data_IF_676844602455
#
_entry.id   IF_676844602455
#
_cell.length_a   1.000
_cell.length_b   1.000
_cell.length_c   1.000
_cell.angle_alpha   90.00
_cell.angle_beta   90.00
_cell.angle_gamma   90.00
#
_symmetry.space_group_name_H-M   'P 1'
#
loop_
_entity.id
_entity.type
_entity.pdbx_description
1 polymer ?
#
# COMPACT_ATOMS: atom_id res chain seq x y z
N UNK A 1 -6.23 -6.51 7.48
CA UNK A 1 -5.85 -8.24 7.18
C UNK A 1 -4.22 -8.42 7.50
N UNK A 2 -3.97 -9.63 7.95
CA UNK A 2 -2.89 -10.03 8.00
C UNK A 2 -2.47 -11.22 7.19
N UNK A 3 -1.15 -11.16 6.75
CA UNK A 3 -0.89 -12.01 5.65
C UNK A 3 -0.01 -13.29 6.40
N UNK A 4 0.74 -12.85 7.01
CA UNK A 4 1.26 -14.01 8.01
C UNK A 4 3.20 -13.68 7.71
N UNK A 5 3.47 -14.86 7.89
CA UNK A 5 5.34 -14.69 7.65
C UNK A 5 5.82 -15.32 6.16
N UNK A 6 6.61 -14.48 5.46
CA UNK A 6 6.69 -14.69 4.10
C UNK A 6 6.95 -14.04 3.20
N UNK A 7 7.04 -13.92 1.88
CA UNK A 7 6.63 -13.05 0.75
C UNK A 7 5.76 -13.20 0.29
N UNK A 8 4.88 -12.19 0.55
CA UNK A 8 3.18 -11.95 0.49
C UNK A 8 2.89 -11.17 -0.95
N UNK A 9 1.61 -11.83 -1.70
CA UNK A 9 1.20 -10.81 -2.51
C UNK A 9 -0.65 -10.39 -1.50
N UNK A 10 -0.32 -8.94 -0.78
CA UNK A 10 -1.28 -8.49 -0.32
C UNK A 10 -2.45 -7.26 -0.67
N UNK A 11 -3.31 -7.29 -1.16
CA UNK A 11 -4.56 -6.52 -1.61
C UNK A 11 -5.56 -6.76 -0.88
N UNK A 12 -6.37 -5.14 -0.29
CA UNK A 12 -7.23 -5.10 0.31
C UNK A 12 -8.82 -5.62 -0.21
N UNK A 13 -8.16 -4.72 -1.08
CA UNK A 13 -9.62 -4.51 -2.36
C UNK A 13 -10.80 -3.43 -2.13
N UNK A 14 -11.77 -3.08 -2.13
CA UNK A 14 -12.66 -2.27 -2.00
C UNK A 14 -12.71 -2.06 -0.70
N UNK A 15 -12.49 -0.89 -0.54
CA UNK A 15 -12.96 0.17 1.00
C UNK A 15 -12.12 0.44 1.61
N UNK A 16 -11.82 0.87 2.55
CA UNK A 16 -10.64 1.64 3.95
C UNK A 16 -10.25 0.83 4.49
N UNK A 17 -9.09 -0.23 4.12
CA UNK A 17 -8.25 -1.44 4.82
C UNK A 17 -6.97 -1.29 5.52
N UNK A 18 -6.78 -2.03 6.44
CA UNK A 18 -5.48 -2.39 7.14
C UNK A 18 -4.50 -3.31 7.06
N UNK A 19 -3.46 -3.26 6.02
CA UNK A 19 -2.48 -4.27 5.47
C UNK A 19 -1.51 -4.60 6.70
N UNK A 20 -1.39 -6.14 6.83
CA UNK A 20 0.17 -6.13 7.34
C UNK A 20 0.77 -7.36 6.97
N UNK A 21 1.95 -7.30 6.28
CA UNK A 21 2.59 -8.67 5.76
C UNK A 21 3.41 -9.27 6.78
N UNK A 22 3.69 -8.65 8.39
CA UNK A 22 4.45 -9.57 8.95
C UNK A 22 6.25 -9.41 8.34
N UNK A 23 6.68 -10.62 8.37
CA UNK A 23 8.13 -10.62 7.94
C UNK A 23 7.89 -11.37 6.46
N UNK A 24 9.21 -10.80 5.85
CA UNK A 24 9.64 -11.01 4.68
C UNK A 24 9.02 -10.02 3.55
N UNK A 25 9.65 -10.23 2.58
CA UNK A 25 9.49 -9.14 1.04
C UNK A 25 8.37 -9.59 0.68
N UNK A 26 7.30 -7.90 0.93
CA UNK A 26 6.03 -8.21 0.15
C UNK A 26 5.55 -7.42 -0.86
N UNK A 27 4.68 -7.87 -1.28
CA UNK A 27 3.83 -7.06 -2.42
C UNK A 27 2.70 -6.54 -2.25
N UNK A 28 2.26 -4.77 -1.89
CA UNK A 28 0.90 -4.54 -1.90
C UNK A 28 0.66 -4.48 -3.18
N UNK A 29 -0.79 -4.63 -3.59
CA UNK A 29 -1.42 -4.19 -4.62
C UNK A 29 -2.42 -3.27 -4.27
N UNK A 30 -2.09 -1.93 -4.84
CA UNK A 30 -3.29 -1.04 -4.62
C UNK A 30 -3.91 -0.27 -6.17
N UNK A 31 -4.85 -0.49 -6.04
CA UNK A 31 -5.66 -0.38 -7.56
C UNK A 31 -6.78 0.84 -7.49
N UNK A 32 -7.61 1.69 -8.21
CA UNK A 32 -8.58 2.12 -8.31
C UNK A 32 -9.86 1.64 -7.75
N UNK A 33 -10.56 2.75 -6.82
CA UNK A 33 -11.75 2.23 -6.21
C UNK A 33 -11.28 1.39 -4.80
N UNK A 34 -9.79 0.96 -4.37
CA UNK A 34 -10.09 0.89 -3.60
C UNK A 34 -10.12 1.05 -2.04
N UNK A 35 -10.04 2.76 -2.38
CA UNK A 35 -10.24 3.10 -0.65
C UNK A 35 -8.74 3.89 0.02
N UNK A 36 -9.35 4.32 1.00
CA UNK A 36 -8.15 5.00 2.08
C UNK A 36 -7.57 3.80 2.73
N UNK A 37 -6.31 2.95 2.44
CA UNK A 37 -5.65 1.90 2.78
C UNK A 37 -4.93 2.28 3.76
N UNK A 38 -4.69 1.74 5.13
CA UNK A 38 -2.87 1.95 5.63
C UNK A 38 -2.35 0.61 5.59
N UNK A 39 -0.84 0.73 5.46
CA UNK A 39 0.17 -0.67 5.75
C UNK A 39 0.60 -0.05 6.58
N UNK A 40 0.66 -1.48 7.59
CA UNK A 40 1.61 -1.48 8.84
C UNK A 40 2.65 -2.57 8.30
N UNK A 41 4.14 -1.92 8.74
CA UNK A 41 4.78 -3.29 8.39
C UNK A 41 5.53 -3.48 9.68
N UNK A 42 6.12 -5.06 10.59
CA UNK A 42 6.56 -5.60 11.31
C UNK A 42 7.19 -6.24 10.74
N UNK A 43 7.81 -6.49 9.71
CA UNK A 43 8.98 -6.92 9.48
C UNK A 43 9.95 -6.49 9.51
N UNK A 44 11.41 -7.39 9.19
CA UNK A 44 13.16 -6.93 9.27
C UNK A 44 13.13 -5.29 8.53
N UNK A 45 14.27 -4.36 9.22
CA UNK A 45 14.72 -3.52 8.18
C UNK A 45 15.26 -3.98 6.85
N UNK A 46 15.34 -5.29 6.70
CA UNK A 46 16.39 -5.63 5.59
C UNK A 46 15.42 -6.07 4.57
N UNK A 47 14.06 -6.33 5.10
CA UNK A 47 12.94 -6.76 3.90
C UNK A 47 12.70 -5.48 3.46
N UNK A 48 12.49 -5.58 2.01
CA UNK A 48 12.01 -4.65 0.76
C UNK A 48 11.01 -4.92 0.32
N UNK A 49 9.91 -3.99 0.87
CA UNK A 49 8.79 -4.62 -0.17
C UNK A 49 8.40 -3.65 -0.91
N UNK A 50 7.43 -4.16 -1.69
CA UNK A 50 7.12 -2.96 -3.15
C UNK A 50 5.66 -2.75 -2.83
N UNK A 51 4.98 -1.25 -2.91
CA UNK A 51 4.10 -0.81 -3.24
C UNK A 51 3.53 -1.22 -4.66
N UNK A 52 2.81 -2.34 -5.10
CA UNK A 52 2.47 -2.05 -6.50
C UNK A 52 1.27 -1.50 -7.25
N UNK A 53 1.19 -0.67 -8.24
CA UNK A 53 0.03 -0.01 -8.57
C UNK A 53 -0.76 -0.82 -10.09
N UNK A 54 -1.82 -0.98 -9.65
CA UNK A 54 -2.58 -1.59 -10.91
C UNK A 54 -2.36 -0.91 -11.79
N UNK A 55 -3.23 -1.78 -13.21
CA UNK A 55 -3.05 -1.12 -14.30
C UNK A 55 -4.18 -0.10 -14.42
N UNK A 56 -3.32 0.53 -15.51
CA UNK A 56 -4.32 2.24 -15.40
C UNK A 56 -3.98 2.98 -14.47
N UNK A 57 -2.88 3.20 -13.71
CA UNK A 57 -2.59 3.87 -13.10
C UNK A 57 -1.21 4.72 -13.37
N UNK A 58 -0.67 5.19 -13.91
CA UNK A 58 0.46 6.05 -14.27
C UNK A 58 0.69 6.70 -13.26
N UNK A 59 2.21 6.73 -13.44
CA UNK A 59 3.27 8.01 -12.38
C UNK A 59 2.16 9.17 -12.51
N UNK A 60 1.72 9.84 -13.42
CA UNK A 60 1.43 11.24 -13.23
C UNK A 60 -0.03 11.34 -12.82
N UNK A 61 -0.45 10.14 -12.38
CA UNK A 61 -1.64 10.01 -11.59
C UNK A 61 -1.43 9.84 -10.12
N UNK A 62 -0.08 10.06 -9.68
CA UNK A 62 -0.07 9.49 -8.19
C UNK A 62 0.66 11.23 -7.77
N UNK A 63 0.27 11.49 -6.55
CA UNK A 63 0.03 12.45 -5.32
C UNK A 63 1.33 11.73 -4.09
N UNK A 64 2.74 12.15 -3.81
CA UNK A 64 3.42 11.63 -3.06
C UNK A 64 3.35 13.19 -2.24
N UNK A 65 3.10 12.58 -0.79
CA UNK A 65 3.36 13.92 0.31
C UNK A 65 3.67 12.63 1.85
N UNK A 66 4.65 13.82 2.54
CA UNK A 66 4.38 13.22 3.71
C UNK A 66 3.85 13.99 4.99
N UNK A 67 3.14 13.52 5.54
CA UNK A 67 2.38 13.79 6.31
C UNK A 67 2.80 13.26 7.90
N UNK A 68 3.36 13.78 8.81
CA UNK A 68 4.53 13.60 9.87
C UNK A 68 5.02 12.72 9.79
N UNK A 69 4.96 11.18 10.47
CA UNK A 69 6.25 10.27 9.94
C UNK A 69 5.61 9.47 8.42
N UNK A 70 4.63 9.19 8.16
CA UNK A 70 3.59 8.69 7.13
C UNK A 70 3.55 9.28 5.66
N UNK A 71 4.72 8.36 4.92
CA UNK A 71 4.44 8.84 3.32
C UNK A 71 2.95 8.31 3.02
N UNK A 72 2.47 9.51 2.49
CA UNK A 72 0.80 9.12 2.04
C UNK A 72 1.26 9.44 0.24
N UNK A 73 0.42 8.23 -0.04
CA UNK A 73 0.55 8.41 -1.59
C UNK A 73 -1.11 8.41 -2.11
N UNK A 74 -1.53 9.26 -3.39
CA UNK A 74 -2.79 9.46 -3.53
C UNK A 74 -2.70 9.44 -4.66
N UNK A 75 -4.27 8.74 -5.35
CA UNK A 75 -4.38 8.98 -6.77
C UNK A 75 -5.13 10.06 -7.15
N UNK A 76 -5.01 10.68 -8.29
CA UNK A 76 -4.97 12.04 -8.37
C UNK A 76 -6.81 12.23 -8.82
N UNK A 77 -7.31 13.14 -8.37
CA UNK A 77 -8.56 12.82 -8.85
C UNK A 77 -9.72 11.64 -8.51
N UNK A 78 -9.45 11.39 -7.05
CA UNK A 78 -10.20 9.59 -6.37
C UNK A 78 -10.10 10.56 -5.10
N UNK A 79 -10.35 9.71 -4.03
CA UNK A 79 -10.30 9.37 -2.60
C UNK A 79 -9.36 8.59 -2.57
N UNK A 80 -8.74 7.90 -3.34
CA UNK A 80 -7.78 6.43 -3.04
C UNK A 80 -6.86 6.95 -2.40
N UNK A 81 -6.16 6.20 -1.50
CA UNK A 81 -4.61 6.48 -0.61
C UNK A 81 -4.20 5.25 -0.42
N UNK A 82 -2.97 5.19 -0.18
CA UNK A 82 -2.00 4.29 0.84
C UNK A 82 -1.08 4.95 1.87
N UNK A 83 -1.69 4.66 2.97
CA UNK A 83 -0.25 5.38 4.33
C UNK A 83 0.49 4.17 5.09
N UNK A 84 1.31 5.04 4.59
CA UNK A 84 2.55 3.51 5.50
C UNK A 84 3.94 4.63 6.19
#
# INVERSE_FOLDING_TARGET
>A
MIAGNGNDLIAGGTGDDTLMGEAGRDVYLFQRGDGADRIIEYGAATDVNVLRLGAGIAEADVALSRIQDDLVIRLNGSNDKVTR
#
